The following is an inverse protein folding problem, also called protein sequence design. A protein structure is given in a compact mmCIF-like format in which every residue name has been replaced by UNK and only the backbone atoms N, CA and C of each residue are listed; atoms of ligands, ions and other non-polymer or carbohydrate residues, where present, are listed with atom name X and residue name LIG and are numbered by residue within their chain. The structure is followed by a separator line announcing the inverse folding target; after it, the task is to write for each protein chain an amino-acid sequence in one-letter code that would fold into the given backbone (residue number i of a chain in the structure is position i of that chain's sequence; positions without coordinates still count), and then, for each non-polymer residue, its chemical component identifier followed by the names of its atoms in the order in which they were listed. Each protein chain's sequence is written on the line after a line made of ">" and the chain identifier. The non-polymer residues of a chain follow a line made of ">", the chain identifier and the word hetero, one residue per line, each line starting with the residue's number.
data_IF_229327552290
#
_entry.id   IF_229327552290
#
_cell.length_a   1.000
_cell.length_b   1.000
_cell.length_c   1.000
_cell.angle_alpha   90.00
_cell.angle_beta   90.00
_cell.angle_gamma   90.00
#
_symmetry.space_group_name_H-M   'P 1'
#
loop_
_entity.id
_entity.type
_entity.pdbx_description
1 polymer ?
#
# COMPACT_ATOMS: atom_id res chain seq x y z
N UNK A 1 11.74 24.55 -26.54
CA UNK A 1 11.50 24.72 -25.37
C UNK A 1 11.25 23.97 -24.50
N UNK A 2 11.16 24.76 -23.29
CA UNK A 2 10.94 23.92 -21.89
C UNK A 2 10.05 23.42 -22.05
N UNK A 3 9.88 21.98 -21.42
CA UNK A 3 8.68 21.28 -21.49
C UNK A 3 8.13 22.15 -19.78
N UNK A 4 7.01 22.03 -20.15
CA UNK A 4 5.86 22.27 -18.77
C UNK A 4 6.28 21.13 -17.50
N UNK A 5 6.31 21.14 -16.28
CA UNK A 5 6.72 20.33 -15.61
C UNK A 5 5.15 19.63 -15.40
N UNK A 6 5.37 18.53 -16.23
CA UNK A 6 4.46 17.10 -15.97
C UNK A 6 4.05 17.23 -14.74
N UNK A 7 2.05 17.57 -14.21
CA UNK A 7 1.39 17.83 -13.29
C UNK A 7 1.56 16.31 -12.57
N UNK A 8 2.54 16.46 -11.43
CA UNK A 8 2.70 14.85 -10.27
C UNK A 8 1.34 14.14 -10.17
N UNK A 9 1.20 13.13 -10.40
CA UNK A 9 0.08 12.04 -10.02
C UNK A 9 -0.28 12.51 -8.89
N UNK A 10 -1.65 12.84 -8.22
CA UNK A 10 -2.02 12.52 -6.72
C UNK A 10 -1.83 11.53 -6.02
N UNK A 11 -1.49 10.50 -6.47
CA UNK A 11 -1.87 9.26 -5.91
C UNK A 11 -0.80 8.25 -7.20
N UNK A 12 0.31 7.24 -6.75
CA UNK A 12 0.81 6.32 -7.12
C UNK A 12 -0.37 5.33 -7.91
N UNK A 13 0.15 4.80 -9.13
CA UNK A 13 -0.34 3.25 -9.24
C UNK A 13 -0.41 2.39 -8.52
N UNK A 14 0.22 2.09 -7.46
CA UNK A 14 0.22 1.03 -6.87
C UNK A 14 -0.77 1.51 -5.32
N UNK A 15 -1.02 2.79 -5.13
CA UNK A 15 -1.93 3.42 -4.20
C UNK A 15 -3.11 3.13 -4.90
N UNK A 16 -3.67 3.56 -6.14
CA UNK A 16 -4.64 3.64 -6.42
C UNK A 16 -5.07 2.05 -7.18
N UNK A 17 -3.85 0.92 -7.55
CA UNK A 17 -4.58 -0.76 -7.17
C UNK A 17 -4.64 -0.64 -5.83
N UNK A 18 -4.02 -0.74 -5.33
CA UNK A 18 -4.61 -1.23 -3.79
C UNK A 18 -6.19 -0.45 -3.24
N UNK A 19 -6.01 0.60 -3.31
CA UNK A 19 -7.91 1.28 -3.11
C UNK A 19 -9.04 0.05 -3.94
N UNK A 20 -8.73 -0.02 -5.37
CA UNK A 20 -9.95 -0.28 -6.38
C UNK A 20 -9.97 -1.69 -6.51
N UNK A 21 -8.48 -2.38 -6.01
CA UNK A 21 -8.35 -3.95 -6.21
C UNK A 21 -8.45 -4.57 -5.02
N UNK A 22 -8.83 -6.04 -4.89
CA UNK A 22 -9.05 -6.78 -3.93
C UNK A 22 -8.32 -8.15 -4.09
N UNK A 23 -7.20 -8.55 -3.53
CA UNK A 23 -7.02 -9.78 -4.25
C UNK A 23 -8.41 -10.82 -4.30
N UNK A 24 -8.26 -11.58 -5.10
CA UNK A 24 -9.80 -12.95 -5.13
C UNK A 24 -9.17 -13.98 -4.28
N UNK A 25 -9.90 -14.74 -3.64
CA UNK A 25 -9.59 -16.21 -2.97
C UNK A 25 -10.04 -16.76 -3.36
N UNK A 26 -9.83 -18.50 -3.53
CA UNK A 26 -10.05 -19.54 -4.08
C UNK A 26 -10.98 -20.10 -3.06
N UNK A 27 -11.35 -21.45 -3.09
CA UNK A 27 -12.11 -21.76 -2.61
C UNK A 27 -11.77 -22.13 -1.02
N UNK A 28 -10.70 -22.06 -0.68
CA UNK A 28 -9.83 -22.25 0.61
C UNK A 28 -9.84 -20.81 1.32
N UNK A 29 -10.59 -19.84 0.83
CA UNK A 29 -10.57 -18.32 0.99
C UNK A 29 -8.53 -18.04 1.23
N UNK A 30 -7.67 -18.72 -0.15
CA UNK A 30 -6.25 -18.46 -0.22
C UNK A 30 -6.16 -17.16 -1.40
N UNK A 31 -5.61 -16.32 -1.00
CA UNK A 31 -5.47 -15.25 -2.44
C UNK A 31 -4.99 -16.03 -3.80
N UNK A 32 -5.26 -16.00 -4.74
CA UNK A 32 -5.30 -15.99 -5.91
C UNK A 32 -4.41 -15.00 -6.44
N UNK A 33 -2.70 -15.68 -6.93
CA UNK A 33 -1.89 -14.99 -7.55
C UNK A 33 -2.45 -14.20 -8.98
N UNK A 34 -2.01 -12.60 -9.17
CA UNK A 34 -2.56 -12.57 -10.12
C UNK A 34 -3.93 -11.83 -10.72
N UNK A 35 -4.54 -12.54 -9.63
CA UNK A 35 -6.11 -12.22 -10.03
C UNK A 35 -6.66 -11.10 -9.27
N UNK A 36 -7.61 -10.35 -9.60
CA UNK A 36 -8.00 -8.97 -8.41
C UNK A 36 -9.02 -8.33 -8.68
N UNK A 37 -10.29 -7.94 -7.71
CA UNK A 37 -11.19 -8.19 -8.30
C UNK A 37 -11.69 -6.26 -7.59
N UNK A 38 -12.01 -5.83 -8.72
CA UNK A 38 -12.25 -4.23 -8.96
C UNK A 38 -13.24 -4.04 -7.74
N UNK A 39 -13.95 -2.89 -6.77
CA UNK A 39 -14.73 -2.39 -6.21
C UNK A 39 -15.86 -2.24 -6.98
N UNK A 40 -16.18 -2.00 -8.60
CA UNK A 40 -17.02 -2.30 -9.40
C UNK A 40 -17.42 -3.65 -10.04
N UNK A 41 -16.73 -5.11 -9.18
CA UNK A 41 -16.99 -6.37 -9.24
C UNK A 41 -15.67 -7.24 -10.49
N UNK A 42 -15.64 -6.22 -11.28
CA UNK A 42 -14.68 -6.76 -12.43
C UNK A 42 -13.45 -7.53 -11.87
N UNK A 43 -13.60 -9.08 -12.54
CA UNK A 43 -12.32 -9.16 -11.97
C UNK A 43 -11.08 -8.93 -13.04
N UNK A 44 -9.88 -8.63 -12.51
CA UNK A 44 -8.29 -8.51 -13.93
C UNK A 44 -7.48 -9.67 -13.40
N UNK A 45 -6.74 -10.29 -14.35
CA UNK A 45 -5.38 -10.18 -13.93
C UNK A 45 -4.40 -9.63 -14.21
N UNK A 46 -3.41 -9.41 -13.41
CA UNK A 46 -2.33 -8.50 -13.24
C UNK A 46 -1.25 -9.34 -13.40
N UNK A 47 -0.44 -9.74 -14.74
CA UNK A 47 0.36 -10.30 -14.95
C UNK A 47 1.90 -9.55 -14.64
N UNK A 48 3.00 -10.35 -14.04
CA UNK A 48 4.03 -9.67 -13.90
C UNK A 48 4.68 -8.89 -14.23
N UNK A 49 4.64 -9.26 -15.84
CA UNK A 49 5.00 -8.60 -17.10
C UNK A 49 4.75 -7.11 -17.58
N UNK A 50 3.44 -6.56 -17.19
CA UNK A 50 2.70 -5.51 -17.47
C UNK A 50 2.61 -4.48 -16.05
N UNK A 51 3.39 -4.67 -15.04
CA UNK A 51 2.85 -4.00 -13.97
C UNK A 51 1.38 -3.00 -13.73
N UNK A 52 1.12 -2.24 -13.57
CA UNK A 52 -0.35 -2.25 -13.09
C UNK A 52 -1.07 -0.88 -14.11
N UNK A 53 -0.51 -1.63 -15.30
CA UNK A 53 -1.09 -0.95 -16.63
C UNK A 53 -2.50 -1.01 -17.13
N UNK A 54 -2.63 -2.37 -17.17
CA UNK A 54 -4.02 -2.86 -16.81
C UNK A 54 -5.15 -2.45 -16.27
N UNK A 55 -4.48 -2.20 -14.72
CA UNK A 55 -5.45 -1.67 -13.58
C UNK A 55 -5.89 -0.57 -13.89
N UNK A 56 -4.48 0.23 -14.32
CA UNK A 56 -5.11 1.64 -14.05
C UNK A 56 -5.61 2.00 -15.67
N UNK A 57 -5.64 1.22 -16.60
CA UNK A 57 -6.55 1.38 -17.75
C UNK A 57 -7.95 1.01 -17.15
N UNK A 58 -8.12 0.42 -16.76
CA UNK A 58 -9.33 0.02 -16.35
C UNK A 58 -10.25 1.06 -14.97
N UNK A 59 -9.36 1.72 -14.33
CA UNK A 59 -9.37 2.43 -13.18
C UNK A 59 -10.19 3.76 -14.18
N UNK A 60 -8.77 4.16 -14.84
CA UNK A 60 -9.34 5.00 -15.89
C UNK A 60 -10.86 5.36 -16.40
N UNK A 61 -11.19 4.12 -17.15
CA UNK A 61 -12.70 4.02 -17.58
C UNK A 61 -13.59 3.60 -17.02
N UNK A 62 -13.74 3.08 -15.94
CA UNK A 62 -14.85 2.33 -14.92
C UNK A 62 -14.93 3.93 -13.84
N UNK A 63 -13.70 4.12 -13.70
CA UNK A 63 -13.64 5.07 -12.47
C UNK A 63 -13.33 5.91 -12.70
N UNK A 64 -13.77 7.37 -13.66
CA UNK A 64 -13.16 8.71 -14.12
C UNK A 64 -12.75 9.27 -12.98
N UNK A 65 -13.69 9.75 -11.82
CA UNK A 65 -13.77 10.06 -10.68
C UNK A 65 -12.40 9.64 -9.44
N UNK A 66 -11.79 8.31 -9.59
CA UNK A 66 -10.99 7.78 -9.05
C UNK A 66 -10.30 8.55 -8.03
N UNK A 67 -9.94 9.74 -8.30
CA UNK A 67 -8.95 10.63 -7.51
C UNK A 67 -9.82 11.34 -6.55
N UNK A 68 -11.12 11.42 -6.96
CA UNK A 68 -11.76 12.59 -6.12
C UNK A 68 -12.30 11.20 -4.74
N UNK A 69 -12.91 10.28 -5.09
CA UNK A 69 -13.39 9.22 -4.57
C UNK A 69 -12.14 8.72 -3.52
N UNK A 70 -11.17 8.74 -3.98
CA UNK A 70 -9.99 8.29 -3.01
C UNK A 70 -10.02 9.36 -2.27
N UNK A 71 -9.89 10.74 -2.53
CA UNK A 71 -9.64 12.03 -1.94
C UNK A 71 -10.89 12.10 -0.48
N UNK A 72 -12.03 11.93 -1.00
CA UNK A 72 -13.22 11.95 -0.39
C UNK A 72 -13.18 10.22 0.90
N UNK A 73 -12.70 9.86 0.59
CA UNK A 73 -12.66 8.29 1.70
C UNK A 73 -11.61 8.64 2.64
N UNK A 74 -10.55 9.16 2.16
CA UNK A 74 -9.16 9.80 3.18
C UNK A 74 -9.61 10.71 3.85
N UNK A 75 -10.84 11.62 3.78
CA UNK A 75 -11.57 12.64 4.44
C UNK A 75 -12.14 11.89 5.56
N UNK A 76 -13.37 11.01 4.84
CA UNK A 76 -14.12 10.09 5.35
C UNK A 76 -13.37 9.39 6.73
N UNK A 77 -12.30 8.78 6.45
CA UNK A 77 -11.30 7.77 7.00
C UNK A 77 -10.46 8.82 8.05
N UNK A 78 -10.96 9.38 8.91
CA UNK A 78 -10.34 10.52 9.64
C UNK A 78 -10.10 9.63 10.84
N UNK A 79 -9.53 8.43 10.68
CA UNK A 79 -8.86 7.62 12.05
C UNK A 79 -7.27 6.79 11.52
N UNK A 80 -6.84 6.69 9.89
CA UNK A 80 -5.83 6.22 9.67
C UNK A 80 -5.51 5.92 7.65
N UNK A 81 -4.46 6.25 7.97
CA UNK A 81 -3.37 6.43 6.08
C UNK A 81 -3.08 5.31 6.42
N UNK A 82 -3.05 4.00 7.33
CA UNK A 82 -2.20 3.10 7.34
C UNK A 82 -2.72 2.05 6.19
N UNK A 83 -3.82 2.25 5.49
CA UNK A 83 -3.78 1.08 4.45
C UNK A 83 -3.52 1.60 3.02
N UNK A 84 -3.22 2.53 3.02
CA UNK A 84 -2.41 3.42 1.55
C UNK A 84 -1.02 4.05 1.87
N UNK A 85 -0.56 3.70 2.94
CA UNK A 85 0.68 4.10 2.87
C UNK A 85 2.02 2.63 2.81
N UNK A 86 2.90 3.30 2.31
CA UNK A 86 3.71 2.04 1.68
C UNK A 86 4.11 0.96 2.85
N UNK A 87 4.05 0.02 3.19
CA UNK A 87 4.55 -0.98 4.58
C UNK A 87 5.89 -0.65 4.93
N UNK A 88 6.55 -0.03 4.17
CA UNK A 88 8.29 0.69 4.94
C UNK A 88 8.30 2.07 5.56
N UNK A 89 6.63 2.55 5.17
CA UNK A 89 6.22 3.58 5.81
C UNK A 89 5.70 3.53 7.40
N UNK A 90 4.73 2.30 7.07
CA UNK A 90 3.49 1.84 8.27
C UNK A 90 4.75 1.22 9.30
N UNK A 91 5.68 0.15 8.91
CA UNK A 91 6.64 -0.25 9.73
C UNK A 91 7.72 0.89 10.98
N UNK A 92 8.17 1.76 9.72
CA UNK A 92 8.56 3.29 10.56
C UNK A 92 7.97 3.38 11.42
N UNK A 93 6.52 3.98 10.99
CA UNK A 93 5.95 4.66 11.86
C UNK A 93 5.62 4.13 13.22
N UNK A 94 5.14 2.66 12.95
CA UNK A 94 5.05 1.89 14.11
C UNK A 94 6.10 1.20 14.99
N UNK A 95 7.52 1.67 14.66
CA UNK A 95 8.87 1.91 15.63
C UNK A 95 9.23 3.02 16.06
N UNK A 96 8.57 3.83 15.64
CA UNK A 96 8.62 5.63 16.27
C UNK A 96 7.49 5.46 17.09
N UNK A 97 6.62 5.02 17.37
CA UNK A 97 5.49 4.82 17.86
C UNK A 97 5.59 3.98 19.14
N UNK A 98 6.62 3.30 18.77
CA UNK A 98 7.12 1.94 19.53
C UNK A 98 8.47 2.70 21.12
N UNK A 99 9.03 3.30 20.41
CA UNK A 99 10.37 4.15 21.10
C UNK A 99 10.00 5.28 21.75
N UNK A 100 8.39 6.37 21.30
CA UNK A 100 7.53 7.01 22.10
C UNK A 100 7.25 6.55 23.39
N UNK A 101 6.53 5.33 23.23
CA UNK A 101 5.55 4.49 24.38
C UNK A 101 6.79 4.07 24.82
N UNK A 102 8.01 3.17 24.41
CA UNK A 102 8.97 2.82 25.78
C UNK A 102 9.67 3.80 26.02
N UNK A 103 9.52 5.11 26.04
CA UNK A 103 9.83 6.19 26.48
C UNK A 103 11.66 5.81 26.57
N UNK A 104 12.20 5.74 25.25
CA UNK A 104 13.39 5.10 24.82
C UNK A 104 13.96 6.55 24.37
N UNK A 105 15.80 6.57 24.68
CA UNK A 105 16.13 8.14 24.35
C UNK A 105 16.17 7.82 22.36
N UNK A 106 16.11 9.00 21.69
CA UNK A 106 16.23 9.02 20.28
C UNK A 106 17.54 8.30 19.74
N UNK A 107 18.39 8.15 20.76
CA UNK A 107 20.05 7.79 20.48
C UNK A 107 19.87 6.46 20.27
N UNK A 108 18.47 5.79 20.93
CA UNK A 108 18.49 4.79 20.38
C UNK A 108 18.38 4.15 19.08
N UNK A 109 17.55 4.85 18.23
CA UNK A 109 17.80 4.66 17.07
C UNK A 109 19.21 4.60 15.78
N UNK A 110 20.62 5.19 16.92
CA UNK A 110 21.45 5.01 16.35
C UNK A 110 22.55 3.75 16.61
N UNK A 111 21.33 3.01 17.21
CA UNK A 111 22.24 1.57 17.95
C UNK A 111 22.03 0.45 16.76
N UNK A 112 23.77 -0.24 16.76
CA UNK A 112 23.64 -1.29 15.58
C UNK A 112 22.90 -2.24 15.32
N UNK A 113 22.26 -2.40 16.42
CA UNK A 113 21.27 -3.72 16.92
C UNK A 113 19.79 -2.70 16.61
N UNK A 114 19.78 -2.16 16.76
CA UNK A 114 18.36 -1.33 16.68
C UNK A 114 18.10 -1.04 15.20
N UNK A 115 19.00 -0.26 14.25
CA UNK A 115 19.22 -0.33 12.72
C UNK A 115 19.03 -2.09 11.98
N UNK A 116 19.63 -3.19 12.49
CA UNK A 116 19.51 -4.40 12.15
C UNK A 116 18.40 -5.03 12.09
N UNK A 117 17.51 -4.50 13.56
CA UNK A 117 16.06 -4.94 13.21
C UNK A 117 15.15 -3.97 12.52
N UNK A 118 15.31 -2.76 12.48
CA UNK A 118 14.62 -2.18 11.51
C UNK A 118 14.63 -2.39 10.10
N UNK A 119 15.52 -3.25 9.47
CA UNK A 119 15.57 -4.07 8.63
C UNK A 119 15.05 -5.02 8.50
N UNK A 120 14.71 -6.10 9.72
CA UNK A 120 14.60 -7.41 9.82
C UNK A 120 12.77 -7.21 10.15
N UNK A 121 12.16 -6.44 10.06
CA UNK A 121 11.00 -5.94 10.23
C UNK A 121 10.37 -6.66 8.66
N UNK A 122 10.90 -6.88 7.58
CA UNK A 122 10.32 -7.53 6.30
C UNK A 122 10.85 -8.90 6.07
N UNK A 123 11.17 -9.50 7.29
CA UNK A 123 11.20 -11.10 7.66
C UNK A 123 10.70 -11.41 8.61
N UNK A 124 10.29 -11.15 9.88
CA UNK A 124 9.31 -11.19 10.73
C UNK A 124 7.77 -11.36 10.38
N UNK A 125 7.23 -10.51 9.28
CA UNK A 125 6.08 -10.22 8.59
C UNK A 125 5.53 -11.63 7.86
N UNK A 126 6.73 -12.54 7.59
CA UNK A 126 6.71 -13.93 6.87
C UNK A 126 6.01 -14.93 7.84
N UNK A 127 6.91 -14.48 9.39
CA UNK A 127 6.29 -15.75 9.89
C UNK A 127 4.81 -15.79 10.50
N UNK A 128 3.95 -14.37 10.98
CA UNK A 128 3.14 -14.26 10.94
C UNK A 128 1.23 -15.01 10.52
N UNK A 129 2.12 -15.63 9.46
CA UNK A 129 0.88 -15.94 8.73
C UNK A 129 1.16 -17.18 8.06
N UNK A 130 1.11 -18.25 9.14
CA UNK A 130 1.26 -19.49 9.34
C UNK A 130 0.42 -19.57 10.61
N UNK A 131 -0.71 -20.65 10.20
CA UNK A 131 -1.37 -21.14 11.63
C UNK A 131 -0.41 -22.22 12.64
#
# INVERSE_FOLDING_TARGET
>A
MLRAPRPRPSFSNAQVSAYFFTPCSDEYAEPVPEYFRCRCGTVRKQTRRNGFSNLMQHVRREHPSFEAEMRAATTAETGSLIHYARRTSVNRFGWLEWVVKANLPLVFCENPLARRYDQCTQTLNQFRSRP
#
